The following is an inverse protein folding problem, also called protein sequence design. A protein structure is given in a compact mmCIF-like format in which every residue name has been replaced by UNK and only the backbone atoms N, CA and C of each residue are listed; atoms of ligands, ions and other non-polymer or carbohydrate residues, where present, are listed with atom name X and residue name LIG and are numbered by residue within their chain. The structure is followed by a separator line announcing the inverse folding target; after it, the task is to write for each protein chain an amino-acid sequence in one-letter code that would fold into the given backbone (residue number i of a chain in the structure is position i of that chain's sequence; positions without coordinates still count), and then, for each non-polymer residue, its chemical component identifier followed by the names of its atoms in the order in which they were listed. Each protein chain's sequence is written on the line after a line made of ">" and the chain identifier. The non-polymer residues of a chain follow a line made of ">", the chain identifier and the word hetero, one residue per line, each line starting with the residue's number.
data_IF_875811502911
#
_entry.id   IF_875811502911
#
_cell.length_a   1.000
_cell.length_b   1.000
_cell.length_c   1.000
_cell.angle_alpha   90.00
_cell.angle_beta   90.00
_cell.angle_gamma   90.00
#
_symmetry.space_group_name_H-M   'P 1'
#
loop_
_entity.id
_entity.type
_entity.pdbx_description
1 polymer ?
#
# COMPACT_ATOMS: atom_id res chain seq x y z
N UNK A 1 12.73 -40.90 14.27
CA UNK A 1 13.32 -39.14 13.77
C UNK A 1 13.28 -38.32 14.83
N UNK A 2 14.83 -38.07 14.70
CA UNK A 2 14.99 -36.98 16.09
C UNK A 2 14.60 -35.33 15.52
N UNK A 3 13.62 -35.18 16.39
CA UNK A 3 13.22 -33.56 16.55
C UNK A 3 13.69 -32.83 16.83
N UNK A 4 14.73 -31.67 15.59
CA UNK A 4 15.72 -31.06 15.50
C UNK A 4 14.84 -29.66 16.14
N UNK A 5 15.43 -29.50 17.14
CA UNK A 5 14.99 -28.41 17.42
C UNK A 5 15.81 -27.00 16.84
N UNK A 6 14.72 -26.19 15.81
CA UNK A 6 15.29 -24.65 15.16
C UNK A 6 15.53 -23.95 16.26
N UNK A 7 16.33 -23.33 16.65
CA UNK A 7 16.28 -21.82 17.04
C UNK A 7 15.60 -20.74 17.05
N UNK A 8 14.16 -21.09 16.58
CA UNK A 8 12.99 -20.01 15.94
C UNK A 8 13.57 -18.72 16.32
N UNK A 9 14.00 -18.40 18.20
CA UNK A 9 13.29 -16.53 18.76
C UNK A 9 15.10 -16.26 18.25
N UNK A 10 16.09 -17.12 17.34
CA UNK A 10 17.38 -16.19 16.54
C UNK A 10 17.13 -16.23 15.21
N UNK A 11 15.83 -16.11 14.71
CA UNK A 11 15.72 -16.25 13.15
C UNK A 11 15.34 -14.55 12.85
N UNK A 12 16.21 -14.02 11.38
CA UNK A 12 16.74 -12.81 11.75
C UNK A 12 14.92 -12.52 9.99
N UNK A 13 15.02 -13.74 9.53
CA UNK A 13 14.58 -13.73 7.88
C UNK A 13 14.09 -15.10 7.96
N UNK A 14 12.18 -14.93 7.52
CA UNK A 14 11.48 -16.16 7.39
C UNK A 14 11.09 -15.95 5.72
N UNK A 15 11.49 -17.11 4.96
CA UNK A 15 10.60 -17.25 3.81
C UNK A 15 9.93 -18.50 3.68
N UNK A 16 8.88 -18.55 3.29
CA UNK A 16 7.98 -19.57 2.80
C UNK A 16 7.39 -20.00 1.99
N UNK A 17 7.72 -20.66 1.02
CA UNK A 17 7.57 -20.79 -0.25
C UNK A 17 6.45 -22.18 -0.72
N UNK A 18 5.69 -21.93 -1.53
CA UNK A 18 5.09 -23.10 -2.45
C UNK A 18 4.72 -24.15 -1.98
N UNK A 19 4.16 -23.61 -0.51
CA UNK A 19 3.21 -24.74 -0.20
C UNK A 19 1.91 -23.72 0.52
N UNK A 20 0.77 -24.92 0.48
CA UNK A 20 -0.67 -24.24 0.90
C UNK A 20 -0.23 -24.51 2.30
N UNK A 21 -0.39 -23.17 3.00
CA UNK A 21 -0.55 -23.48 4.64
C UNK A 21 -1.61 -22.32 4.83
N UNK A 22 -2.47 -23.30 6.17
CA UNK A 22 -3.25 -22.05 6.92
C UNK A 22 -2.87 -20.79 7.61
N UNK A 23 -3.58 -19.65 7.08
CA UNK A 23 -2.92 -18.49 7.96
C UNK A 23 -2.51 -18.57 9.22
N UNK A 24 -3.17 -19.41 10.28
CA UNK A 24 -3.02 -19.63 11.33
C UNK A 24 -1.74 -20.21 12.00
N UNK A 25 -1.24 -21.17 11.02
CA UNK A 25 0.50 -22.03 10.97
C UNK A 25 1.03 -20.83 10.72
N UNK A 26 0.61 -19.72 9.99
CA UNK A 26 1.94 -18.32 9.67
C UNK A 26 1.88 -18.05 10.84
N UNK A 27 0.69 -17.53 11.57
CA UNK A 27 0.97 -16.65 12.92
C UNK A 27 1.60 -17.84 14.05
N UNK A 28 1.13 -19.02 14.16
CA UNK A 28 2.28 -20.14 15.03
C UNK A 28 3.64 -19.67 14.88
N UNK A 29 4.07 -19.26 13.22
CA UNK A 29 5.49 -19.56 13.26
C UNK A 29 6.00 -18.00 13.51
N UNK A 30 4.68 -16.88 13.70
CA UNK A 30 5.45 -15.64 13.52
C UNK A 30 5.64 -15.46 15.13
N UNK A 31 4.63 -16.21 15.95
CA UNK A 31 4.72 -15.93 17.26
C UNK A 31 5.91 -16.63 17.50
N UNK A 32 6.59 -17.83 17.29
CA UNK A 32 7.78 -18.01 17.91
C UNK A 32 8.90 -17.82 17.43
N UNK A 33 9.11 -16.39 16.92
CA UNK A 33 10.31 -16.02 15.78
C UNK A 33 10.28 -14.53 16.40
N UNK A 34 9.85 -14.07 17.71
CA UNK A 34 9.80 -12.76 18.54
C UNK A 34 10.75 -12.00 18.54
N UNK A 35 11.96 -12.11 18.88
CA UNK A 35 13.21 -11.01 19.34
C UNK A 35 14.21 -10.43 17.95
N UNK A 36 14.17 -11.26 16.99
CA UNK A 36 14.97 -10.81 15.85
C UNK A 36 14.15 -10.60 14.51
N UNK A 37 13.42 -10.87 14.07
CA UNK A 37 12.77 -11.20 12.75
C UNK A 37 12.37 -9.97 12.52
N UNK A 38 13.53 -9.14 11.37
CA UNK A 38 13.21 -8.36 10.65
C UNK A 38 12.26 -8.60 9.25
N UNK A 39 11.80 -9.52 8.82
CA UNK A 39 11.46 -9.75 7.38
C UNK A 39 11.02 -10.81 7.35
N UNK A 40 9.44 -11.14 7.01
CA UNK A 40 8.96 -12.06 6.36
C UNK A 40 7.79 -12.22 5.28
N UNK A 41 8.21 -13.44 5.01
CA UNK A 41 7.61 -13.32 3.61
C UNK A 41 6.81 -14.76 3.03
N UNK A 42 5.13 -14.72 3.43
CA UNK A 42 4.58 -16.06 3.34
C UNK A 42 3.95 -16.17 1.85
N UNK A 43 4.05 -17.23 1.03
CA UNK A 43 3.45 -17.30 -0.24
C UNK A 43 2.44 -18.51 -0.12
N UNK A 44 1.36 -18.49 -0.64
CA UNK A 44 0.01 -19.20 -1.19
C UNK A 44 -0.56 -19.75 0.47
N UNK A 45 -0.83 -18.71 1.05
CA UNK A 45 -1.34 -18.77 2.44
C UNK A 45 -3.08 -18.85 2.50
N UNK A 46 -3.86 -20.27 3.00
CA UNK A 46 -4.85 -20.60 2.81
C UNK A 46 -5.71 -19.32 4.05
N UNK A 47 -6.55 -18.40 3.38
CA UNK A 47 -7.16 -17.73 4.21
C UNK A 47 -8.37 -18.62 5.11
N UNK A 48 -8.72 -18.04 6.24
CA UNK A 48 -9.71 -18.72 6.99
C UNK A 48 -11.21 -19.17 6.25
N UNK A 49 -11.92 -19.92 6.39
CA UNK A 49 -13.42 -20.04 5.50
C UNK A 49 -14.35 -19.47 6.24
N UNK A 50 -14.06 -19.25 7.91
CA UNK A 50 -15.37 -17.94 8.27
C UNK A 50 -14.38 -17.40 9.25
N UNK A 51 -15.04 -15.99 9.71
CA UNK A 51 -14.56 -15.02 10.55
C UNK A 51 -13.88 -15.97 11.61
N UNK A 52 -12.96 -15.87 12.03
CA UNK A 52 -12.36 -16.15 13.43
C UNK A 52 -12.52 -15.11 14.58
N UNK A 53 -12.03 -15.13 15.47
CA UNK A 53 -11.42 -14.30 16.70
C UNK A 53 -9.91 -14.93 17.38
N UNK A 54 -8.98 -14.24 17.04
CA UNK A 54 -7.93 -14.32 17.37
C UNK A 54 -8.22 -14.11 18.91
N UNK A 55 -7.69 -14.81 19.69
CA UNK A 55 -7.55 -14.30 21.22
C UNK A 55 -6.16 -13.69 21.50
N UNK A 56 -4.89 -14.11 20.54
CA UNK A 56 -3.67 -13.81 20.94
C UNK A 56 -3.16 -12.52 20.21
N UNK A 57 -2.37 -12.01 20.67
CA UNK A 57 -1.64 -10.84 19.83
C UNK A 57 -0.44 -11.10 19.71
N UNK A 58 0.36 -11.82 18.26
CA UNK A 58 1.86 -11.92 18.01
C UNK A 58 2.53 -10.51 17.64
N UNK A 59 3.18 -10.35 18.76
CA UNK A 59 3.95 -8.61 19.02
C UNK A 59 5.37 -9.01 18.35
N UNK A 60 5.47 -8.43 17.06
CA UNK A 60 6.84 -8.88 16.86
C UNK A 60 8.04 -6.95 16.71
N UNK A 61 8.03 -7.00 18.02
CA UNK A 61 9.22 -5.68 17.51
C UNK A 61 9.66 -4.68 16.39
N UNK A 62 10.47 -5.56 16.11
CA UNK A 62 11.50 -5.90 14.91
C UNK A 62 11.38 -5.93 13.19
N UNK A 63 9.91 -6.46 13.07
CA UNK A 63 9.45 -6.95 12.01
C UNK A 63 9.39 -5.48 11.23
N UNK A 64 10.74 -5.26 10.05
CA UNK A 64 10.60 -3.88 9.32
C UNK A 64 9.69 -4.58 7.64
N UNK A 65 9.53 -5.64 7.66
CA UNK A 65 9.30 -6.11 6.31
C UNK A 65 8.18 -7.44 6.42
N UNK A 66 6.84 -6.60 5.91
CA UNK A 66 6.00 -8.13 5.60
C UNK A 66 4.96 -8.28 4.33
N UNK A 67 5.47 -9.41 3.70
CA UNK A 67 4.60 -9.91 2.43
C UNK A 67 4.13 -11.02 2.98
N UNK A 68 2.94 -10.96 2.64
CA UNK A 68 1.99 -12.09 1.77
C UNK A 68 1.14 -12.24 0.82
N UNK A 69 1.07 -13.34 0.61
CA UNK A 69 0.46 -14.03 -0.55
C UNK A 69 -0.58 -14.78 0.00
N UNK A 70 -1.81 -14.64 -0.22
CA UNK A 70 -2.88 -15.58 -0.22
C UNK A 70 -3.02 -16.06 -1.19
N UNK A 71 -3.34 -17.54 -0.86
CA UNK A 71 -3.85 -18.73 -2.36
C UNK A 71 -5.27 -17.92 -2.47
N UNK A 72 -5.18 -18.04 -3.73
CA UNK A 72 -6.66 -17.83 -4.91
C UNK A 72 -7.62 -18.61 -4.54
N UNK A 73 -8.88 -18.21 -3.97
CA UNK A 73 -9.73 -18.91 -3.78
C UNK A 73 -11.43 -18.30 -3.97
N UNK A 74 -12.03 -19.25 -4.37
CA UNK A 74 -13.22 -18.33 -4.93
C UNK A 74 -14.03 -17.99 -3.89
N UNK A 75 -14.22 -18.70 -3.33
CA UNK A 75 -14.99 -18.51 -2.13
C UNK A 75 -14.86 -17.30 -0.93
N UNK A 76 -15.60 -17.10 -0.18
CA UNK A 76 -15.77 -16.02 0.87
C UNK A 76 -14.90 -16.29 1.97
N UNK A 77 -13.41 -15.73 1.78
CA UNK A 77 -12.60 -15.72 2.56
C UNK A 77 -11.85 -14.67 3.57
N UNK A 78 -11.89 -15.00 4.79
CA UNK A 78 -11.47 -13.54 5.60
C UNK A 78 -10.23 -13.72 6.25
N UNK A 79 -9.89 -12.37 5.87
CA UNK A 79 -8.13 -12.20 6.03
C UNK A 79 -8.03 -11.57 7.23
N UNK A 80 -9.03 -10.93 7.74
CA UNK A 80 -9.26 -9.89 8.77
C UNK A 80 -8.60 -10.51 10.21
N UNK A 81 -8.60 -11.61 10.30
CA UNK A 81 -8.17 -12.33 11.86
C UNK A 81 -6.67 -12.69 12.00
N UNK A 82 -5.72 -12.20 10.32
CA UNK A 82 -4.60 -12.30 10.25
C UNK A 82 -4.04 -11.29 11.07
N UNK A 83 -4.59 -10.01 10.49
CA UNK A 83 -4.16 -8.68 10.89
C UNK A 83 -4.78 -8.32 11.99
N UNK A 84 -5.73 -8.78 13.03
CA UNK A 84 -6.17 -8.16 14.14
C UNK A 84 -5.25 -8.93 14.90
N UNK A 85 -4.45 -9.91 14.93
CA UNK A 85 -3.72 -11.09 15.82
C UNK A 85 -2.42 -10.36 15.46
N UNK A 86 -2.02 -9.36 15.14
CA UNK A 86 -0.71 -8.87 14.28
C UNK A 86 -0.19 -7.19 15.15
N UNK A 87 0.72 -7.00 15.94
CA UNK A 87 1.20 -5.81 16.51
C UNK A 87 2.70 -5.55 15.99
N UNK A 88 2.85 -4.63 14.72
CA UNK A 88 4.15 -4.99 14.40
C UNK A 88 4.82 -2.98 14.29
N UNK A 89 5.25 -2.74 15.30
CA UNK A 89 5.78 -1.12 15.40
C UNK A 89 6.80 -0.98 14.64
N UNK A 90 7.39 -1.77 14.26
CA UNK A 90 8.43 -1.42 13.54
C UNK A 90 8.35 -1.34 11.88
N UNK A 91 7.41 -1.96 11.55
CA UNK A 91 6.73 -2.58 10.05
C UNK A 91 6.82 -0.99 9.26
N UNK A 92 7.51 -1.19 8.35
CA UNK A 92 8.17 0.02 6.92
C UNK A 92 6.85 -0.52 5.96
N UNK A 93 7.33 -1.69 5.71
CA UNK A 93 7.35 -2.18 4.29
C UNK A 93 5.91 -3.25 4.23
N UNK A 94 5.33 -3.02 3.88
CA UNK A 94 3.93 -4.41 4.18
C UNK A 94 3.16 -4.67 2.36
N UNK A 95 3.55 -5.83 1.74
CA UNK A 95 3.02 -6.02 0.98
C UNK A 95 1.83 -7.04 1.28
N UNK A 96 0.43 -6.94 0.56
CA UNK A 96 -0.64 -7.90 0.91
C UNK A 96 -1.07 -8.29 -0.65
N UNK A 97 -0.95 -9.57 -0.92
CA UNK A 97 -1.71 -9.95 -2.45
C UNK A 97 -2.83 -10.67 -1.62
N UNK A 98 -4.00 -10.86 -1.94
CA UNK A 98 -5.10 -11.32 -1.77
C UNK A 98 -6.14 -11.53 -2.92
N UNK A 99 -5.97 -11.85 -3.53
CA UNK A 99 -7.07 -11.80 -5.33
C UNK A 99 -8.35 -12.58 -5.08
N UNK A 100 -9.61 -12.09 -5.22
CA UNK A 100 -10.54 -12.80 -4.73
C UNK A 100 -11.43 -12.12 -3.32
N UNK A 101 -10.53 -12.12 -2.65
CA UNK A 101 -10.87 -11.50 -1.28
C UNK A 101 -11.55 -10.45 -0.74
N UNK A 102 -12.52 -10.51 -0.63
CA UNK A 102 -13.30 -8.87 0.18
C UNK A 102 -12.41 -8.36 1.28
N UNK A 103 -11.64 -7.71 1.58
CA UNK A 103 -11.13 -6.63 2.86
C UNK A 103 -11.89 -5.61 3.37
N UNK A 104 -11.89 -5.75 4.04
CA UNK A 104 -12.62 -4.41 4.69
C UNK A 104 -11.52 -3.24 5.25
N UNK A 105 -12.01 -2.15 5.00
CA UNK A 105 -11.47 -1.06 5.70
C UNK A 105 -11.13 -1.00 6.79
N UNK A 106 -11.65 -1.09 8.09
CA UNK A 106 -12.04 -1.28 9.32
C UNK A 106 -11.08 -1.85 9.84
N UNK A 107 -10.90 -2.95 9.18
CA UNK A 107 -9.86 -3.95 9.76
C UNK A 107 -7.99 -3.39 9.63
N UNK A 108 -7.84 -3.37 8.45
CA UNK A 108 -6.91 -2.51 8.60
C UNK A 108 -6.51 -0.81 8.96
N UNK A 109 -7.42 -0.34 9.36
CA UNK A 109 -7.47 0.78 10.57
C UNK A 109 -6.81 0.22 11.88
N UNK A 110 -7.34 -0.69 12.52
CA UNK A 110 -7.04 -1.17 13.96
C UNK A 110 -5.51 -1.87 13.46
N UNK A 111 -5.23 -2.64 12.79
CA UNK A 111 -4.08 -2.62 12.27
C UNK A 111 -2.84 -1.77 12.30
N UNK A 112 -3.58 -0.61 11.87
CA UNK A 112 -2.21 0.46 11.50
C UNK A 112 -2.52 1.24 13.12
N UNK A 113 -3.15 1.47 13.44
CA UNK A 113 -3.06 1.67 15.05
C UNK A 113 -2.13 1.03 15.66
N UNK A 114 -1.69 -0.44 15.60
CA UNK A 114 -1.03 -1.19 15.97
C UNK A 114 0.72 -1.08 14.97
N UNK A 115 0.42 -0.56 14.13
CA UNK A 115 1.49 -0.64 13.09
C UNK A 115 1.86 0.28 12.25
N UNK A 116 1.92 1.73 13.38
CA UNK A 116 2.04 2.94 12.91
C UNK A 116 3.13 3.87 11.42
N UNK A 117 3.91 2.96 11.44
CA UNK A 117 5.21 3.53 10.97
C UNK A 117 5.23 2.86 9.39
N UNK A 118 4.10 2.40 8.56
CA UNK A 118 3.74 1.91 7.21
C UNK A 118 4.20 2.90 6.40
N UNK A 119 5.50 2.95 5.68
CA UNK A 119 6.36 3.69 4.89
C UNK A 119 5.54 3.48 3.46
N UNK A 120 5.63 1.98 3.08
CA UNK A 120 5.33 1.43 1.81
C UNK A 120 4.46 0.46 1.61
N UNK A 121 3.27 0.64 1.02
CA UNK A 121 2.09 -0.30 1.06
C UNK A 121 1.83 -0.54 -0.33
N UNK A 122 1.58 -1.85 -0.70
CA UNK A 122 1.52 -2.76 -1.64
C UNK A 122 0.40 -3.43 -1.36
N UNK A 123 -0.93 -3.42 -2.12
CA UNK A 123 -2.17 -4.41 -2.22
C UNK A 123 -2.14 -4.60 -3.29
N UNK A 124 -2.51 -5.98 -3.56
CA UNK A 124 -2.61 -6.15 -4.94
C UNK A 124 -4.14 -7.61 -4.66
N UNK A 125 -5.49 -7.11 -5.38
CA UNK A 125 -6.64 -7.46 -4.96
C UNK A 125 -7.73 -7.86 -4.16
N UNK A 126 -7.08 -7.22 -2.80
CA UNK A 126 -7.67 -7.24 -1.60
C UNK A 126 -8.69 -6.13 -1.46
N UNK A 127 -8.61 -4.57 -1.95
CA UNK A 127 -9.01 -3.90 -2.17
C UNK A 127 -10.03 -3.40 -3.29
N UNK A 128 -11.12 -3.66 -3.31
CA UNK A 128 -12.65 -3.48 -4.55
C UNK A 128 -12.87 -1.97 -5.19
N UNK A 129 -12.86 -1.42 -4.18
CA UNK A 129 -13.69 0.29 -4.04
C UNK A 129 -12.42 1.23 -3.87
N UNK A 130 -12.56 2.46 -4.00
CA UNK A 130 -11.43 3.73 -4.38
C UNK A 130 -11.77 4.22 -3.34
N UNK A 131 -12.91 4.36 -2.06
CA UNK A 131 -13.01 4.79 -1.17
C UNK A 131 -12.36 4.33 0.10
N UNK A 132 -12.08 2.83 -0.26
CA UNK A 132 -11.32 2.07 0.83
C UNK A 132 -9.46 2.44 0.48
N UNK A 133 -9.19 2.68 -0.38
CA UNK A 133 -7.85 3.67 -0.48
C UNK A 133 -7.90 4.73 0.11
N UNK A 134 -8.80 5.31 -0.09
CA UNK A 134 -8.55 6.85 0.52
C UNK A 134 -8.85 6.75 1.82
N UNK A 135 -9.42 5.88 2.61
CA UNK A 135 -9.37 5.51 4.30
C UNK A 135 -8.16 5.25 4.47
N UNK A 136 -7.57 4.40 3.80
CA UNK A 136 -6.24 3.71 3.98
C UNK A 136 -5.32 4.72 4.11
N UNK A 137 -5.24 6.02 3.12
CA UNK A 137 -4.66 6.77 2.76
C UNK A 137 -4.65 8.05 4.46
N UNK A 138 -5.81 8.06 4.31
CA UNK A 138 -6.29 8.83 6.13
C UNK A 138 -5.42 8.52 6.59
N UNK A 139 -5.78 7.10 7.77
CA UNK A 139 -5.35 6.89 8.23
C UNK A 139 -3.45 6.66 8.36
N UNK A 140 -3.04 7.06 7.30
CA UNK A 140 -1.64 6.44 7.02
C UNK A 140 -0.82 7.89 6.63
N UNK A 141 -0.47 8.56 7.56
CA UNK A 141 0.07 10.14 7.76
C UNK A 141 1.92 9.77 7.28
N UNK A 142 2.02 8.31 7.59
CA UNK A 142 3.57 8.59 6.92
C UNK A 142 4.00 7.71 5.93
N UNK A 143 3.35 7.19 5.05
CA UNK A 143 3.14 6.54 3.96
C UNK A 143 4.17 7.39 3.01
N UNK A 144 5.03 6.64 2.32
CA UNK A 144 5.71 7.48 1.01
C UNK A 144 5.12 6.93 -0.29
N UNK A 145 5.13 5.77 -0.01
CA UNK A 145 4.62 4.75 -1.41
C UNK A 145 3.60 4.28 -1.52
N UNK A 146 2.47 3.80 -2.27
CA UNK A 146 1.36 3.12 -2.42
C UNK A 146 1.31 2.82 -3.63
N UNK A 147 1.12 0.95 -3.88
CA UNK A 147 1.16 0.61 -5.08
C UNK A 147 -0.23 -0.56 -4.79
N UNK A 148 -1.21 0.18 -5.56
CA UNK A 148 -2.45 -0.95 -5.54
C UNK A 148 -3.04 -1.28 -7.22
N UNK A 149 -3.03 -2.98 -6.87
CA UNK A 149 -3.47 -3.47 -8.01
C UNK A 149 -4.61 -4.07 -8.01
N UNK A 150 -6.17 -4.11 -9.08
CA UNK A 150 -6.97 -4.67 -9.35
C UNK A 150 -7.93 -4.08 -8.32
N UNK A 151 -8.34 -3.01 -8.69
CA UNK A 151 -9.64 -2.21 -8.37
C UNK A 151 -10.89 -2.34 -9.29
N UNK A 152 -11.39 -2.52 -8.86
CA UNK A 152 -12.96 -2.67 -9.11
C UNK A 152 -13.60 -1.39 -9.84
N UNK A 153 -12.95 0.42 -9.24
CA UNK A 153 -13.43 1.55 -8.86
C UNK A 153 -13.11 2.29 -9.99
N UNK A 154 -13.94 3.62 -10.36
CA UNK A 154 -12.69 4.39 -10.72
C UNK A 154 -11.79 5.20 -9.95
N UNK A 155 -10.67 5.52 -10.51
CA UNK A 155 -9.82 5.69 -9.62
C UNK A 155 -10.20 7.50 -9.38
N UNK A 156 -10.56 8.16 -9.85
CA UNK A 156 -10.57 9.69 -10.38
C UNK A 156 -10.87 10.23 -8.82
N UNK A 157 -11.91 9.90 -7.93
CA UNK A 157 -11.89 9.98 -6.55
C UNK A 157 -10.91 10.18 -5.52
N UNK A 158 -9.74 8.95 -5.87
CA UNK A 158 -9.06 9.09 -5.56
C UNK A 158 -7.84 10.03 -5.80
N UNK A 159 -8.09 10.32 -7.29
CA UNK A 159 -7.11 11.40 -7.73
C UNK A 159 -7.11 12.63 -6.80
N UNK A 160 -8.86 12.92 -7.11
CA UNK A 160 -8.83 14.50 -6.73
C UNK A 160 -8.52 14.28 -5.43
N UNK A 161 -8.43 13.50 -4.06
CA UNK A 161 -8.25 13.51 -2.99
C UNK A 161 -6.87 13.58 -2.62
N UNK A 162 -6.24 13.59 -3.73
CA UNK A 162 -4.41 13.63 -3.66
C UNK A 162 -4.00 15.31 -4.14
N UNK A 163 -4.67 15.93 -4.70
CA UNK A 163 -4.74 16.83 -5.17
C UNK A 163 -4.30 18.13 -4.01
N UNK A 164 -3.42 18.96 -4.16
CA UNK A 164 -2.68 19.90 -3.09
C UNK A 164 -3.47 20.87 -3.31
N UNK A 165 -3.78 21.58 -2.28
CA UNK A 165 -4.66 23.23 -2.48
C UNK A 165 -4.10 24.16 -1.16
N UNK A 166 -3.99 25.03 -1.47
CA UNK A 166 -2.85 26.30 -0.89
C UNK A 166 -3.69 26.97 0.32
N UNK A 167 -5.38 26.27 0.43
CA UNK A 167 -6.40 26.98 1.20
C UNK A 167 -5.50 26.41 2.62
N UNK A 168 -5.89 27.61 3.77
CA UNK A 168 -5.16 27.26 4.81
C UNK A 168 -6.32 26.22 5.74
N UNK A 169 -7.37 26.19 5.58
CA UNK A 169 -8.27 24.96 5.47
C UNK A 169 -8.04 23.79 5.12
N UNK A 170 -7.51 23.67 4.52
CA UNK A 170 -7.54 22.21 3.74
C UNK A 170 -6.68 20.44 4.17
N UNK A 171 -7.44 19.95 4.68
CA UNK A 171 -6.79 18.70 5.45
C UNK A 171 -6.11 17.82 3.94
N UNK A 172 -4.80 17.68 3.68
CA UNK A 172 -3.72 16.49 3.01
C UNK A 172 -3.96 15.59 3.20
N UNK A 173 -4.63 14.89 2.65
CA UNK A 173 -4.42 13.31 2.36
C UNK A 173 -3.07 12.72 2.29
N UNK A 174 -2.50 11.68 3.21
CA UNK A 174 -1.27 11.15 2.31
C UNK A 174 -0.14 12.42 2.10
N UNK A 175 -0.29 13.23 3.07
CA UNK A 175 1.28 14.67 2.50
C UNK A 175 2.73 14.02 2.43
N UNK A 176 2.81 13.02 2.68
CA UNK A 176 3.75 12.41 2.70
C UNK A 176 4.21 11.75 1.53
N UNK A 177 3.23 11.09 0.56
CA UNK A 177 3.31 10.29 -0.72
C UNK A 177 4.33 10.79 -1.54
N UNK A 178 5.36 10.24 -2.28
CA UNK A 178 5.90 10.52 -3.26
C UNK A 178 5.61 9.76 -4.49
N UNK A 179 5.57 8.24 -3.99
CA UNK A 179 4.95 7.38 -5.32
C UNK A 179 4.11 6.91 -5.24
N UNK A 180 3.39 6.74 -6.10
CA UNK A 180 1.64 6.15 -6.50
C UNK A 180 1.50 5.31 -7.93
N UNK A 181 1.22 3.84 -7.54
CA UNK A 181 1.13 3.10 -8.70
C UNK A 181 -0.15 1.81 -8.56
N UNK A 182 -0.96 2.90 -9.54
CA UNK A 182 -2.05 2.41 -9.67
C UNK A 182 -2.69 1.43 -11.27
N UNK A 183 -2.68 -0.14 -10.89
CA UNK A 183 -2.35 -0.91 -11.31
C UNK A 183 -3.98 -1.83 -11.69
N UNK A 184 -4.67 -1.72 -12.87
CA UNK A 184 -5.45 -3.16 -13.17
C UNK A 184 -6.97 -2.72 -12.35
N UNK A 185 -6.83 -1.20 -12.95
CA UNK A 185 -8.42 -0.57 -12.52
C UNK A 185 -9.56 -0.39 -13.48
N UNK A 186 -10.76 -0.61 -12.72
CA UNK A 186 -11.49 0.02 -13.93
C UNK A 186 -12.03 0.88 -14.01
N UNK A 187 -12.79 1.64 -15.21
CA UNK A 187 -13.18 2.34 -15.46
C UNK A 187 -12.30 3.73 -16.30
N UNK A 188 -12.83 4.70 -16.90
CA UNK A 188 -11.87 5.81 -17.30
C UNK A 188 -10.95 6.91 -16.25
N UNK A 189 -10.18 7.16 -16.72
CA UNK A 189 -9.17 8.48 -16.44
C UNK A 189 -9.49 9.93 -16.94
N UNK A 190 -10.02 10.38 -15.92
CA UNK A 190 -9.91 12.16 -16.58
C UNK A 190 -8.92 12.60 -16.69
N UNK A 191 -8.16 12.99 -17.48
CA UNK A 191 -7.04 13.96 -17.82
C UNK A 191 -7.23 15.57 -16.88
N UNK A 192 -7.83 15.78 -17.17
CA UNK A 192 -7.92 17.21 -16.04
C UNK A 192 -7.87 16.98 -14.69
N UNK A 193 -8.30 16.05 -14.33
CA UNK A 193 -8.33 15.60 -12.92
C UNK A 193 -6.80 14.88 -12.43
N UNK A 194 -6.25 14.28 -13.52
CA UNK A 194 -4.76 13.93 -13.17
C UNK A 194 -3.81 14.72 -13.44
N UNK A 195 -4.06 15.33 -14.49
CA UNK A 195 -3.14 16.90 -14.69
C UNK A 195 -3.26 17.74 -13.06
N UNK A 196 -4.26 18.01 -12.74
CA UNK A 196 -4.35 18.78 -11.15
C UNK A 196 -3.54 17.97 -10.24
N UNK A 197 -4.01 16.92 -10.03
CA UNK A 197 -3.48 15.91 -9.37
C UNK A 197 -1.49 15.93 -9.13
N UNK A 198 -1.29 16.03 -10.47
CA UNK A 198 0.31 15.86 -10.69
C UNK A 198 0.79 17.27 -10.50
N UNK A 199 0.46 18.25 -11.24
CA UNK A 199 0.99 19.69 -11.33
C UNK A 199 1.03 20.35 -9.93
N UNK A 200 -0.44 19.91 -9.09
CA UNK A 200 -0.32 20.41 -7.45
C UNK A 200 0.69 20.05 -6.29
N UNK A 201 1.19 18.85 -7.40
CA UNK A 201 2.69 18.38 -6.26
C UNK A 201 3.69 18.27 -6.89
N UNK A 202 3.47 18.68 -7.73
CA UNK A 202 5.15 18.96 -9.18
C UNK A 202 5.64 20.62 -8.48
N UNK A 203 6.96 20.25 -8.03
CA UNK A 203 7.98 22.13 -7.97
C UNK A 203 9.29 21.55 -8.81
N UNK A 204 9.63 21.95 -9.67
CA UNK A 204 10.94 22.14 -10.17
C UNK A 204 12.04 22.57 -8.60
N UNK A 205 13.29 22.40 -9.02
CA UNK A 205 14.13 22.79 -8.20
C UNK A 205 14.09 24.24 -7.85
N UNK A 206 14.44 25.07 -8.70
CA UNK A 206 14.26 26.53 -8.77
C UNK A 206 12.85 26.79 -7.76
N UNK A 207 11.75 26.39 -8.44
CA UNK A 207 10.67 26.67 -7.01
C UNK A 207 10.97 26.49 -5.67
N UNK A 208 11.38 24.94 -5.45
CA UNK A 208 11.90 24.90 -4.25
C UNK A 208 12.46 25.32 -3.45
N UNK A 209 13.88 26.20 -3.94
CA UNK A 209 14.49 27.27 -3.30
C UNK A 209 14.21 28.55 -3.08
N UNK A 210 13.24 28.76 -3.90
CA UNK A 210 12.31 30.33 -3.94
C UNK A 210 11.84 29.96 -2.54
N UNK A 211 11.14 28.74 -2.40
CA UNK A 211 10.08 28.21 -1.45
C UNK A 211 10.83 27.93 -0.02
N UNK A 212 12.21 28.28 0.33
CA UNK A 212 12.94 28.07 1.53
C UNK A 212 12.85 29.12 2.19
N UNK A 213 12.60 30.18 1.74
CA UNK A 213 12.32 31.77 2.54
C UNK A 213 10.70 31.70 2.91
N UNK A 214 9.71 30.57 2.62
CA UNK A 214 8.52 30.27 3.14
C UNK A 214 8.20 29.67 4.29
N UNK A 215 9.04 28.11 3.73
CA UNK A 215 9.28 26.95 4.64
C UNK A 215 8.82 25.53 3.38
N UNK A 216 9.15 24.60 3.69
CA UNK A 216 9.16 23.81 2.96
C UNK A 216 7.74 23.27 2.71
N UNK A 217 6.87 22.87 1.76
CA UNK A 217 5.33 22.95 1.40
C UNK A 217 5.22 21.70 2.14
N UNK A 218 3.49 21.72 2.90
CA UNK A 218 3.17 20.87 3.44
C UNK A 218 2.97 19.63 2.86
N UNK A 219 2.95 19.36 1.59
CA UNK A 219 3.73 18.00 0.70
C UNK A 219 4.60 17.52 0.20
N UNK A 220 4.90 16.44 -0.05
CA UNK A 220 5.84 16.09 -0.38
C UNK A 220 5.61 15.92 -2.21
N UNK A 221 6.47 16.19 -3.07
CA UNK A 221 6.71 16.34 -4.45
C UNK A 221 6.37 14.55 -5.06
N UNK A 222 6.08 14.49 -6.00
CA UNK A 222 5.85 13.70 -6.43
C UNK A 222 7.48 13.21 -7.26
N UNK A 223 7.78 11.57 -6.77
CA UNK A 223 9.31 10.90 -7.51
C UNK A 223 8.92 10.23 -8.55
N UNK A 224 7.38 9.15 -8.15
CA UNK A 224 6.95 8.44 -9.41
C UNK A 224 5.52 8.43 -9.18
N UNK A 225 5.05 8.56 -10.48
CA UNK A 225 3.40 8.33 -11.21
C UNK A 225 3.54 6.60 -11.56
N UNK A 226 3.05 5.88 -11.76
CA UNK A 226 2.48 4.72 -12.50
C UNK A 226 0.74 4.52 -12.37
N UNK A 227 0.53 4.93 -13.87
CA UNK A 227 -0.87 4.59 -14.08
C UNK A 227 -1.69 3.41 -15.36
N UNK A 228 -1.48 2.49 -14.67
CA UNK A 228 -2.05 1.07 -15.62
C UNK A 228 -2.91 0.80 -15.52
N UNK A 229 -4.18 0.78 -16.63
CA UNK A 229 -5.73 0.05 -16.58
C UNK A 229 -5.75 -0.26 -17.63
N UNK A 230 -6.63 -1.62 -17.82
CA UNK A 230 -7.07 -2.30 -19.33
C UNK A 230 -7.73 -1.34 -20.29
N UNK A 231 -8.52 -0.31 -19.45
CA UNK A 231 -9.88 0.60 -20.36
C UNK A 231 -9.20 2.11 -20.61
N UNK A 232 -7.91 2.01 -20.24
CA UNK A 232 -7.50 3.60 -20.48
C UNK A 232 -7.53 3.81 -21.56
N UNK A 233 -8.54 4.86 -22.31
CA UNK A 233 -8.87 5.68 -23.66
C UNK A 233 -6.98 6.53 -23.62
N UNK A 234 -6.86 6.38 -24.92
CA UNK A 234 -5.57 7.15 -25.50
C UNK A 234 -5.27 7.87 -25.41
N UNK A 235 -4.73 8.77 -24.21
CA UNK A 235 -4.77 9.63 -23.72
C UNK A 235 -4.17 10.92 -24.61
N UNK A 236 -4.78 12.26 -24.79
CA UNK A 236 -4.69 13.23 -25.73
C UNK A 236 -3.00 13.76 -25.38
N UNK A 237 -3.10 14.54 -27.06
CA UNK A 237 -1.45 14.97 -27.71
C UNK A 237 -1.23 15.93 -26.07
N UNK A 238 -1.89 16.59 -25.90
CA UNK A 238 -1.41 17.96 -24.48
C UNK A 238 -0.98 17.64 -23.86
N UNK A 239 -2.18 16.26 -23.32
CA UNK A 239 -1.50 15.68 -22.00
C UNK A 239 0.13 14.65 -21.93
N UNK A 240 0.02 14.29 -23.09
CA UNK A 240 1.30 13.43 -23.93
C UNK A 240 2.69 14.47 -23.59
N UNK A 241 2.01 15.43 -23.63
CA UNK A 241 3.13 16.70 -24.20
C UNK A 241 3.50 17.39 -22.43
N UNK A 242 2.33 17.57 -21.86
CA UNK A 242 2.41 17.91 -20.54
C UNK A 242 3.66 16.74 -19.65
N UNK A 243 3.00 15.31 -19.73
CA UNK A 243 4.20 14.15 -19.04
C UNK A 243 5.74 14.23 -19.40
N UNK A 244 5.56 14.30 -21.37
CA UNK A 244 7.26 14.74 -21.24
C UNK A 244 7.55 15.36 -20.94
N UNK A 245 7.15 16.50 -20.34
CA UNK A 245 8.14 17.49 -20.61
C UNK A 245 8.36 17.22 -18.43
N UNK A 246 7.60 17.14 -17.69
CA UNK A 246 7.67 16.38 -16.33
C UNK A 246 8.75 15.43 -16.26
N UNK A 247 8.47 14.65 -17.17
CA UNK A 247 9.68 13.61 -17.32
C UNK A 247 11.26 14.20 -17.18
N UNK A 248 11.08 14.83 -18.46
CA UNK A 248 12.61 15.51 -19.09
C UNK A 248 12.92 16.38 -17.44
N UNK A 249 12.11 16.67 -16.45
CA UNK A 249 12.46 17.48 -15.43
C UNK A 249 12.60 16.75 -14.23
N UNK A 250 12.88 15.14 -13.95
CA UNK A 250 13.04 14.30 -13.11
C UNK A 250 11.93 13.01 -12.87
N UNK A 251 10.55 13.68 -13.50
CA UNK A 251 9.64 12.75 -12.54
C UNK A 251 9.45 11.65 -13.48
N UNK A 252 9.10 10.36 -12.62
CA UNK A 252 9.43 9.36 -13.47
C UNK A 252 7.72 8.79 -13.10
N UNK A 253 7.49 9.08 -14.75
CA UNK A 253 5.82 8.98 -15.04
C UNK A 253 5.66 7.82 -15.88
N UNK A 254 4.95 6.61 -15.47
CA UNK A 254 4.40 5.61 -16.21
C UNK A 254 2.88 5.63 -16.73
N UNK A 255 2.41 5.88 -17.77
CA UNK A 255 0.87 5.64 -18.39
C UNK A 255 1.23 4.48 -19.19
N UNK A 256 0.56 3.20 -19.02
CA UNK A 256 0.12 2.55 -20.53
C UNK A 256 -1.34 2.11 -20.35
N UNK A 257 -2.06 1.48 -21.34
CA UNK A 257 -2.91 0.80 -21.75
C UNK A 257 -2.95 -0.26 -21.70
#
# INVERSE_FOLDING_TARGET
>A
MECIHMPWSQLTRITIWDFAHPAQDCLDILAQCTNALVSAVFTKVIPWAEPSSIDRIVHLACLERLRIIFARDPYNHYITPFFTALSLPALSDLSIQARGIDWSPADFTDFQHRSPNIRELHISGAVRATEHVIRILSESPHLVSLSVEGLYSSINPLLQVLQFSDSETAVHVAARLERLSLQDFHGTVNESILSEMILSRWWTDEELRDLDDHGPPPVRCWKALEIVGAHVQSYTKSFKGMVKLLRTEGLEVTLSH
#
